data_IF_968171219605
#
_entry.id   IF_968171219605
#
_cell.length_a   1.000
_cell.length_b   1.000
_cell.length_c   1.000
_cell.angle_alpha   90.00
_cell.angle_beta   90.00
_cell.angle_gamma   90.00
#
_symmetry.space_group_name_H-M   'P 1'
#
loop_
_entity.id
_entity.type
_entity.pdbx_description
1 polymer ?
2 non-polymer ?
3 water ?
#
# COMPACT_ATOMS: atom_id res chain seq x y z
N UNK A 46 -6.55 14.74 15.00
CA UNK A 46 -7.05 15.59 13.93
C UNK A 46 -6.54 15.12 12.57
N UNK A 47 -5.31 14.58 12.55
CA UNK A 47 -4.76 14.04 11.32
C UNK A 47 -5.34 12.66 11.02
N UNK A 48 -5.58 11.86 12.04
CA UNK A 48 -6.11 10.51 11.84
C UNK A 48 -7.47 10.55 11.15
N UNK A 49 -8.33 11.50 11.54
CA UNK A 49 -9.63 11.61 10.92
C UNK A 49 -9.51 11.97 9.44
N UNK A 50 -8.66 12.95 9.12
CA UNK A 50 -8.56 13.44 7.76
C UNK A 50 -8.14 12.33 6.79
N UNK A 51 -7.24 11.45 7.23
CA UNK A 51 -6.80 10.37 6.36
C UNK A 51 -7.90 9.32 6.17
N UNK A 52 -8.69 9.07 7.21
CA UNK A 52 -9.82 8.16 7.08
C UNK A 52 -10.87 8.70 6.11
N UNK A 53 -11.16 10.00 6.21
CA UNK A 53 -12.11 10.62 5.28
C UNK A 53 -11.65 10.51 3.84
N UNK A 54 -10.34 10.52 3.61
CA UNK A 54 -9.82 10.47 2.24
C UNK A 54 -10.00 9.10 1.61
N UNK A 55 -9.90 8.03 2.41
CA UNK A 55 -10.02 6.68 1.89
C UNK A 55 -11.46 6.25 1.64
N UNK A 56 -12.44 7.06 2.05
CA UNK A 56 -13.84 6.68 1.89
C UNK A 56 -14.20 6.42 0.43
N UNK A 57 -13.58 7.14 -0.50
CA UNK A 57 -13.85 6.90 -1.90
C UNK A 57 -13.38 5.54 -2.37
N UNK A 58 -12.21 5.10 -1.89
CA UNK A 58 -11.65 3.81 -2.27
C UNK A 58 -12.21 2.66 -1.47
N UNK A 59 -13.37 2.81 -0.84
CA UNK A 59 -13.97 1.78 0.00
C UNK A 59 -15.32 1.40 -0.58
N UNK A 60 -15.44 0.13 -1.00
CA UNK A 60 -16.68 -0.38 -1.56
C UNK A 60 -16.75 -1.90 -1.38
N UNK A 91 -3.45 -13.93 20.41
CA UNK A 91 -4.57 -14.58 19.75
C UNK A 91 -5.88 -13.82 19.91
N UNK A 92 -6.07 -13.19 21.06
CA UNK A 92 -7.26 -12.43 21.37
C UNK A 92 -6.85 -11.03 21.83
N UNK A 93 -7.78 -10.08 21.67
CA UNK A 93 -7.53 -8.68 21.98
C UNK A 93 -8.16 -8.35 23.33
N UNK A 94 -7.39 -7.74 24.22
CA UNK A 94 -7.84 -7.39 25.56
C UNK A 94 -8.11 -5.89 25.60
N UNK A 95 -9.37 -5.51 25.39
CA UNK A 95 -9.74 -4.11 25.49
C UNK A 95 -9.90 -3.71 26.96
N UNK A 96 -9.74 -2.42 27.22
CA UNK A 96 -9.87 -1.87 28.56
C UNK A 96 -10.63 -0.57 28.48
N UNK A 97 -11.86 -0.55 29.00
CA UNK A 97 -12.66 0.67 28.97
C UNK A 97 -12.03 1.74 29.84
N UNK A 98 -11.97 2.96 29.31
CA UNK A 98 -11.40 4.09 30.03
C UNK A 98 -12.53 5.01 30.46
N UNK A 99 -12.53 5.38 31.74
CA UNK A 99 -13.44 6.39 32.27
C UNK A 99 -13.60 7.55 31.30
N UNK A 100 -12.48 8.15 30.92
CA UNK A 100 -12.41 9.22 29.94
C UNK A 100 -11.10 9.05 29.19
N UNK A 101 -10.95 9.69 28.04
CA UNK A 101 -9.67 9.62 27.32
C UNK A 101 -8.65 10.54 27.96
N UNK A 102 -7.37 10.31 27.72
CA UNK A 102 -6.36 11.32 28.10
C UNK A 102 -6.65 12.63 27.39
N UNK A 103 -6.17 13.72 27.99
CA UNK A 103 -6.48 15.06 27.48
C UNK A 103 -6.08 15.22 26.02
N UNK A 104 -5.01 14.55 25.59
CA UNK A 104 -4.54 14.68 24.22
C UNK A 104 -5.55 14.15 23.21
N UNK A 105 -6.48 13.30 23.63
CA UNK A 105 -7.44 12.66 22.73
C UNK A 105 -8.87 13.11 22.99
N UNK A 106 -9.06 14.24 23.69
CA UNK A 106 -10.40 14.66 24.07
C UNK A 106 -11.23 15.09 22.86
N UNK A 107 -10.59 15.67 21.84
CA UNK A 107 -11.32 16.18 20.69
C UNK A 107 -12.10 15.07 19.99
N UNK A 108 -11.62 13.83 20.06
CA UNK A 108 -12.36 12.71 19.50
C UNK A 108 -13.62 12.44 20.31
N UNK A 109 -13.49 12.38 21.62
CA UNK A 109 -14.56 12.29 22.60
C UNK A 109 -15.55 13.44 22.35
N UNK A 111 -19.89 8.67 23.28
CA UNK A 111 -18.63 8.16 22.78
C UNK A 111 -17.80 7.62 23.94
N UNK A 112 -17.52 6.33 23.88
CA UNK A 112 -16.72 5.67 24.90
C UNK A 112 -15.27 5.65 24.43
N UNK A 113 -14.38 5.07 25.23
CA UNK A 113 -13.02 4.85 24.77
C UNK A 113 -12.48 3.58 25.42
N UNK A 114 -11.91 2.71 24.60
CA UNK A 114 -11.31 1.46 25.02
C UNK A 114 -9.87 1.43 24.56
N UNK A 115 -8.99 0.86 25.38
CA UNK A 115 -7.56 0.83 25.11
C UNK A 115 -7.12 -0.60 24.83
N UNK A 116 -6.17 -0.75 23.90
CA UNK A 116 -5.57 -2.03 23.57
C UNK A 116 -4.05 -1.86 23.58
N UNK A 117 -3.41 -2.40 24.61
CA UNK A 117 -1.95 -2.36 24.74
C UNK A 117 -1.38 -3.57 24.02
N UNK A 118 -0.66 -3.33 22.93
CA UNK A 118 -0.18 -4.42 22.08
C UNK A 118 1.18 -4.02 21.50
N UNK A 119 1.58 -4.72 20.45
CA UNK A 119 2.83 -4.48 19.74
C UNK A 119 2.52 -4.13 18.29
N UNK A 120 3.53 -3.57 17.60
CA UNK A 120 3.35 -3.18 16.21
C UNK A 120 3.12 -4.38 15.30
N UNK A 121 3.55 -5.57 15.70
CA UNK A 121 3.27 -6.77 14.91
C UNK A 121 1.77 -7.00 14.76
N UNK A 122 0.98 -6.51 15.72
CA UNK A 122 -0.46 -6.66 15.71
C UNK A 122 -1.19 -5.36 15.37
N UNK A 123 -0.77 -4.24 15.98
CA UNK A 123 -1.44 -2.97 15.74
C UNK A 123 -1.28 -2.50 14.29
N UNK A 124 -0.26 -2.98 13.58
CA UNK A 124 -0.13 -2.64 12.17
C UNK A 124 -1.29 -3.21 11.35
N UNK A 125 -1.91 -4.30 11.81
CA UNK A 125 -2.96 -4.96 11.06
C UNK A 125 -4.31 -4.27 11.20
N UNK A 126 -4.44 -3.30 12.10
CA UNK A 126 -5.65 -2.53 12.26
C UNK A 126 -5.45 -1.07 11.93
N UNK A 127 -4.31 -0.71 11.35
CA UNK A 127 -4.02 0.67 10.98
C UNK A 127 -3.56 0.77 9.53
N UNK A 128 -2.27 0.59 9.30
CA UNK A 128 -1.73 0.67 7.96
C UNK A 128 -0.99 1.96 7.71
N UNK A 129 -0.08 1.95 6.73
CA UNK A 129 0.70 3.18 6.45
C UNK A 129 -0.17 4.40 6.16
N UNK A 130 -1.19 4.25 5.32
CA UNK A 130 -2.13 5.32 5.05
C UNK A 130 -3.44 5.15 5.81
N UNK A 131 -3.41 4.39 6.91
CA UNK A 131 -4.61 4.08 7.70
C UNK A 131 -5.65 3.35 6.86
N UNK A 132 -5.17 2.47 5.98
CA UNK A 132 -6.08 1.75 5.07
C UNK A 132 -7.07 0.90 5.86
N UNK A 133 -6.59 0.15 6.85
CA UNK A 133 -7.46 -0.74 7.60
C UNK A 133 -8.10 -0.07 8.79
N UNK A 134 -7.47 0.96 9.36
CA UNK A 134 -8.14 1.75 10.40
C UNK A 134 -9.33 2.51 9.82
N UNK A 135 -9.26 2.90 8.55
CA UNK A 135 -10.37 3.61 7.93
C UNK A 135 -11.49 2.66 7.53
N UNK A 136 -11.15 1.44 7.09
CA UNK A 136 -12.18 0.46 6.79
C UNK A 136 -12.92 0.05 8.05
N UNK A 137 -12.21 -0.06 9.18
CA UNK A 137 -12.86 -0.38 10.44
C UNK A 137 -13.79 0.74 10.88
N UNK A 138 -13.47 1.99 10.56
CA UNK A 138 -14.40 3.09 10.81
C UNK A 138 -15.55 3.07 9.81
N UNK A 139 -15.26 2.79 8.55
CA UNK A 139 -16.32 2.66 7.55
C UNK A 139 -17.30 1.56 7.92
N UNK A 140 -16.83 0.52 8.59
CA UNK A 140 -17.69 -0.60 8.96
C UNK A 140 -18.50 -0.29 10.23
N UNK A 141 -17.81 0.11 11.31
CA UNK A 141 -18.44 0.23 12.63
C UNK A 141 -18.64 1.66 13.11
N UNK A 142 -18.06 2.65 12.43
CA UNK A 142 -18.12 4.00 12.93
C UNK A 142 -17.20 4.31 14.08
N UNK A 143 -16.36 3.36 14.51
CA UNK A 143 -15.41 3.61 15.58
C UNK A 143 -14.16 4.27 14.99
N UNK A 144 -13.49 5.06 15.80
CA UNK A 144 -12.26 5.73 15.40
C UNK A 144 -11.08 5.06 16.08
N UNK A 145 -10.08 4.67 15.27
CA UNK A 145 -8.89 4.00 15.77
C UNK A 145 -7.77 5.03 15.86
N UNK A 146 -7.12 5.09 17.02
CA UNK A 146 -5.97 5.97 17.24
C UNK A 146 -4.83 5.15 17.82
N UNK A 147 -3.64 5.28 17.22
CA UNK A 147 -2.47 4.54 17.64
C UNK A 147 -1.33 5.49 17.98
N UNK A 148 -0.52 5.09 18.96
CA UNK A 148 0.62 5.87 19.39
C UNK A 148 1.67 4.90 19.92
N UNK A 149 2.95 5.17 19.67
CA UNK A 149 4.00 4.39 20.35
C UNK A 149 3.89 4.60 21.85
N UNK A 150 3.93 3.49 22.60
CA UNK A 150 3.75 3.58 24.04
C UNK A 150 4.88 4.35 24.70
N UNK A 151 6.13 4.02 24.35
CA UNK A 151 7.31 4.70 24.84
C UNK A 151 8.12 5.18 23.63
N UNK A 152 7.69 6.28 23.00
CA UNK A 152 8.34 6.70 21.74
C UNK A 152 9.79 7.09 21.89
N UNK A 153 10.27 7.38 23.11
CA UNK A 153 11.67 7.75 23.27
C UNK A 153 12.60 6.60 22.93
N UNK A 154 12.12 5.35 23.06
CA UNK A 154 12.92 4.20 22.68
C UNK A 154 13.19 4.16 21.18
N UNK A 155 12.34 4.79 20.38
CA UNK A 155 12.56 4.86 18.94
C UNK A 155 13.59 5.89 18.54
N UNK A 156 14.09 6.69 19.48
CA UNK A 156 15.21 7.58 19.25
C UNK A 156 16.53 6.98 19.70
N UNK A 157 16.52 5.76 20.24
CA UNK A 157 17.71 5.11 20.73
C UNK A 157 18.33 4.24 19.64
N UNK A 158 19.66 4.09 19.71
CA UNK A 158 20.41 3.27 18.78
C UNK A 158 20.71 1.88 19.32
N UNK A 159 21.05 1.78 20.60
CA UNK A 159 21.36 0.49 21.22
C UNK A 159 20.30 0.10 22.24
N UNK A 171 15.26 -5.30 27.11
CA UNK A 171 15.34 -4.28 28.13
C UNK A 171 14.20 -3.27 28.00
N UNK A 172 13.76 -2.74 29.14
CA UNK A 172 12.64 -1.81 29.14
C UNK A 172 12.97 -0.49 28.45
N UNK A 173 14.25 -0.15 28.32
CA UNK A 173 14.64 1.05 27.59
C UNK A 173 15.88 0.75 26.76
N UNK A 174 16.01 1.50 25.67
CA UNK A 174 16.96 1.21 24.61
C UNK A 174 16.24 1.00 23.29
N UNK A 175 17.04 0.73 22.26
CA UNK A 175 16.49 0.54 20.93
C UNK A 175 15.70 -0.76 20.86
N UNK A 176 14.58 -0.72 20.13
CA UNK A 176 13.81 -1.94 19.89
C UNK A 176 14.59 -2.88 18.98
N UNK A 177 14.41 -4.18 19.20
CA UNK A 177 15.05 -5.18 18.36
C UNK A 177 14.57 -5.06 16.92
N UNK A 178 13.26 -5.18 16.71
CA UNK A 178 12.64 -5.06 15.40
C UNK A 178 11.44 -4.14 15.49
N UNK A 179 10.81 -3.89 14.34
CA UNK A 179 9.60 -3.07 14.34
C UNK A 179 8.43 -3.81 14.98
N UNK A 180 8.36 -5.13 14.80
CA UNK A 180 7.29 -5.92 15.41
C UNK A 180 7.26 -5.76 16.93
N UNK A 181 8.42 -5.54 17.54
CA UNK A 181 8.55 -5.42 18.99
C UNK A 181 8.14 -4.05 19.52
N UNK A 182 7.84 -3.09 18.65
CA UNK A 182 7.52 -1.74 19.09
C UNK A 182 6.19 -1.75 19.83
N UNK A 183 6.21 -1.29 21.09
CA UNK A 183 4.99 -1.19 21.87
C UNK A 183 4.08 -0.11 21.31
N UNK A 184 2.83 -0.48 21.03
CA UNK A 184 1.85 0.43 20.46
C UNK A 184 0.59 0.37 21.32
N UNK A 185 0.03 1.55 21.61
CA UNK A 185 -1.20 1.67 22.37
C UNK A 185 -2.31 2.13 21.43
N UNK A 186 -3.36 1.32 21.30
CA UNK A 186 -4.47 1.58 20.39
C UNK A 186 -5.67 2.08 21.18
N UNK A 187 -6.31 3.12 20.68
CA UNK A 187 -7.48 3.72 21.30
C UNK A 187 -8.67 3.61 20.36
N UNK A 188 -9.84 3.33 20.92
CA UNK A 188 -11.06 3.16 20.14
C UNK A 188 -12.12 4.13 20.67
N UNK A 189 -12.79 4.83 19.76
CA UNK A 189 -13.73 5.89 20.12
C UNK A 189 -15.06 5.67 19.43
N UNK A 190 -16.12 5.52 20.20
CA UNK A 190 -17.44 5.35 19.65
C UNK A 190 -18.36 4.72 20.68
N UNK A 191 -19.56 4.38 20.20
CA UNK A 191 -20.53 3.69 21.04
C UNK A 191 -20.06 2.26 21.31
N UNK A 192 -20.48 1.72 22.46
CA UNK A 192 -20.10 0.35 22.81
C UNK A 192 -20.65 -0.64 21.82
N UNK A 193 -21.76 -0.31 21.15
CA UNK A 193 -22.24 -1.16 20.06
C UNK A 193 -21.22 -1.21 18.93
N UNK A 194 -20.77 -0.03 18.47
CA UNK A 194 -19.76 0.01 17.43
C UNK A 194 -18.41 -0.52 17.87
N UNK A 195 -18.06 -0.30 19.13
CA UNK A 195 -16.78 -0.80 19.65
C UNK A 195 -16.79 -2.32 19.72
N UNK A 196 -17.93 -2.90 20.09
CA UNK A 196 -18.04 -4.36 20.13
C UNK A 196 -17.87 -4.96 18.75
N UNK A 197 -18.48 -4.34 17.73
CA UNK A 197 -18.34 -4.85 16.36
C UNK A 197 -16.89 -4.76 15.90
N UNK A 198 -16.26 -3.61 16.10
CA UNK A 198 -14.87 -3.45 15.67
C UNK A 198 -13.94 -4.37 16.43
N UNK A 199 -14.23 -4.64 17.71
CA UNK A 199 -13.39 -5.51 18.50
C UNK A 199 -13.27 -6.90 17.87
N UNK A 200 -14.40 -7.49 17.49
CA UNK A 200 -14.36 -8.80 16.84
C UNK A 200 -13.82 -8.71 15.43
N UNK A 201 -14.09 -7.61 14.73
CA UNK A 201 -13.42 -7.40 13.44
C UNK A 201 -11.91 -7.32 13.63
N UNK A 202 -11.46 -6.66 14.70
CA UNK A 202 -10.03 -6.52 14.94
C UNK A 202 -9.41 -7.86 15.34
N UNK A 203 -10.12 -8.64 16.15
CA UNK A 203 -9.60 -9.96 16.51
C UNK A 203 -9.47 -10.87 15.31
N UNK A 204 -10.30 -10.66 14.29
CA UNK A 204 -10.12 -11.36 13.03
C UNK A 204 -9.07 -10.68 12.15
N UNK A 205 -8.91 -9.36 12.30
CA UNK A 205 -7.92 -8.65 11.50
C UNK A 205 -6.51 -9.05 11.88
N UNK A 206 -6.22 -9.14 13.18
CA UNK A 206 -4.89 -9.54 13.63
C UNK A 206 -4.57 -10.99 13.34
N UNK A 207 -5.55 -11.77 12.90
CA UNK A 207 -5.31 -13.16 12.57
C UNK A 207 -4.69 -13.33 11.19
N UNK A 208 -4.93 -12.38 10.29
CA UNK A 208 -4.49 -12.49 8.91
C UNK A 208 -3.17 -11.75 8.71
N UNK A 209 -2.74 -11.63 7.45
CA UNK A 209 -1.55 -10.88 7.08
C UNK A 209 -1.94 -9.84 6.03
N UNK A 210 -2.31 -8.64 6.45
CA UNK A 210 -2.67 -7.59 5.47
C UNK A 210 -1.41 -6.98 4.87
N UNK A 211 -1.38 -6.91 3.54
CA UNK A 211 -0.19 -6.49 2.80
C UNK A 211 -0.59 -5.54 1.67
N UNK A 212 0.41 -4.93 1.07
CA UNK A 212 0.25 -4.28 -0.22
C UNK A 212 0.41 -5.32 -1.33
N UNK A 213 -0.32 -5.11 -2.42
CA UNK A 213 -0.26 -6.00 -3.57
C UNK A 213 0.13 -5.21 -4.81
N UNK A 214 0.93 -5.82 -5.68
CA UNK A 214 1.30 -5.23 -6.97
C UNK A 214 1.19 -6.33 -8.02
N UNK A 215 0.26 -6.16 -8.96
CA UNK A 215 0.09 -7.11 -10.06
C UNK A 215 0.85 -6.54 -11.25
N UNK A 216 2.05 -7.06 -11.49
CA UNK A 216 2.88 -6.64 -12.61
C UNK A 216 2.26 -6.99 -13.95
N UNK A 217 1.52 -6.04 -14.52
CA UNK A 217 0.89 -6.24 -15.82
C UNK A 217 1.92 -5.96 -16.91
N UNK A 218 2.06 -6.91 -17.84
CA UNK A 218 3.04 -6.78 -18.91
C UNK A 218 2.47 -7.29 -20.22
N UNK A 219 2.95 -6.73 -21.32
CA UNK A 219 2.60 -7.16 -22.66
C UNK A 219 3.87 -7.37 -23.47
N UNK A 220 3.80 -8.28 -24.44
CA UNK A 220 4.94 -8.54 -25.32
C UNK A 220 4.81 -7.71 -26.59
N UNK A 221 5.93 -7.19 -27.06
CA UNK A 221 5.98 -6.39 -28.27
C UNK A 221 6.44 -7.26 -29.43
N UNK A 222 5.72 -7.19 -30.55
CA UNK A 222 6.08 -8.00 -31.71
C UNK A 222 7.43 -7.58 -32.27
N UNK A 223 7.71 -6.27 -32.30
CA UNK A 223 8.97 -5.80 -32.86
C UNK A 223 10.15 -6.09 -31.95
N UNK A 224 9.93 -6.10 -30.63
CA UNK A 224 11.00 -6.26 -29.67
C UNK A 224 10.98 -7.67 -29.08
N UNK A 225 11.95 -7.94 -28.20
CA UNK A 225 12.00 -9.17 -27.43
C UNK A 225 11.60 -8.98 -25.98
N UNK A 226 11.93 -7.84 -25.38
CA UNK A 226 11.54 -7.55 -24.01
C UNK A 226 10.05 -7.24 -23.95
N UNK A 227 9.53 -7.20 -22.73
CA UNK A 227 8.13 -6.93 -22.50
C UNK A 227 7.97 -5.50 -22.02
N UNK A 228 6.76 -4.98 -22.16
CA UNK A 228 6.42 -3.66 -21.65
C UNK A 228 5.52 -3.84 -20.43
N UNK A 229 5.80 -3.07 -19.38
CA UNK A 229 4.98 -3.09 -18.17
C UNK A 229 4.20 -1.79 -18.06
N UNK A 230 2.96 -1.90 -17.60
CA UNK A 230 2.14 -0.71 -17.41
C UNK A 230 2.49 -0.03 -16.09
N UNK A 231 2.76 1.27 -16.15
CA UNK A 231 3.19 2.04 -14.99
C UNK A 231 2.21 3.16 -14.70
N UNK A 232 2.06 3.47 -13.42
CA UNK A 232 1.26 4.61 -12.98
C UNK A 232 2.07 5.43 -12.00
N UNK A 233 1.62 6.67 -11.77
CA UNK A 233 2.23 7.58 -10.82
C UNK A 233 1.13 8.16 -9.94
N UNK A 234 0.98 7.62 -8.73
CA UNK A 234 -0.05 8.07 -7.82
C UNK A 234 0.43 9.26 -7.01
N UNK A 235 -0.43 10.26 -6.87
CA UNK A 235 -0.12 11.46 -6.11
C UNK A 235 -0.61 11.23 -4.68
N UNK A 236 0.29 10.84 -3.80
CA UNK A 236 -0.06 10.59 -2.41
C UNK A 236 -0.49 11.88 -1.72
N UNK A 237 -1.32 11.74 -0.71
CA UNK A 237 -1.88 12.90 -0.02
C UNK A 237 -0.85 13.51 0.93
N UNK A 238 -1.14 14.73 1.36
CA UNK A 238 -0.22 15.44 2.26
C UNK A 238 -0.04 14.70 3.58
N UNK A 239 -1.11 14.10 4.09
CA UNK A 239 -1.06 13.37 5.36
C UNK A 239 -0.61 11.94 5.07
N UNK A 240 0.69 11.71 5.18
CA UNK A 240 1.29 10.43 4.86
C UNK A 240 2.50 10.22 5.76
N UNK A 241 2.90 8.97 5.99
CA UNK A 241 4.09 8.71 6.82
C UNK A 241 5.35 9.12 6.10
N UNK A 242 6.45 9.36 6.84
CA UNK A 242 7.66 9.91 6.20
C UNK A 242 8.34 8.97 5.23
N UNK A 243 7.92 7.72 5.13
CA UNK A 243 8.55 6.76 4.22
C UNK A 243 7.82 6.64 2.89
N UNK A 244 6.82 7.47 2.65
CA UNK A 244 6.03 7.44 1.42
C UNK A 244 6.33 8.69 0.62
N UNK A 245 6.73 8.58 -0.65
CA UNK A 245 7.12 9.76 -1.42
C UNK A 245 5.90 10.58 -1.81
N UNK A 246 6.10 11.81 -2.31
CA UNK A 246 4.96 12.58 -2.81
C UNK A 246 4.28 11.94 -4.01
N UNK A 247 5.06 11.37 -4.93
CA UNK A 247 4.55 10.67 -6.09
C UNK A 247 5.25 9.32 -6.18
N UNK A 248 4.47 8.27 -6.44
CA UNK A 248 4.98 6.89 -6.46
C UNK A 248 4.88 6.34 -7.87
N UNK A 249 6.02 6.18 -8.53
CA UNK A 249 6.07 5.45 -9.80
C UNK A 249 5.87 3.98 -9.50
N UNK A 250 4.68 3.47 -9.82
CA UNK A 250 4.28 2.13 -9.41
C UNK A 250 3.68 1.36 -10.56
N UNK A 251 3.77 0.05 -10.47
CA UNK A 251 2.97 -0.88 -11.25
C UNK A 251 1.63 -1.08 -10.54
N UNK A 252 0.58 -1.46 -11.26
CA UNK A 252 -0.76 -1.48 -10.66
C UNK A 252 -0.84 -2.36 -9.42
N UNK A 253 -1.78 -2.01 -8.54
CA UNK A 253 -1.99 -2.75 -7.30
C UNK A 253 -2.04 -1.86 -6.08
N UNK A 254 -2.94 -2.16 -5.15
CA UNK A 254 -3.07 -1.40 -3.91
C UNK A 254 -2.82 -2.28 -2.70
N UNK A 255 -3.86 -2.52 -1.90
CA UNK A 255 -3.73 -3.27 -0.67
C UNK A 255 -4.87 -4.26 -0.52
N UNK A 256 -4.63 -5.28 0.30
CA UNK A 256 -5.67 -6.24 0.62
C UNK A 256 -6.64 -5.62 1.61
N UNK A 257 -7.93 -5.62 1.27
CA UNK A 257 -8.94 -5.20 2.22
C UNK A 257 -9.02 -6.18 3.38
N UNK A 258 -9.82 -5.83 4.38
CA UNK A 258 -10.06 -6.74 5.48
C UNK A 258 -10.64 -8.05 4.97
N UNK A 259 -9.99 -9.16 5.31
CA UNK A 259 -10.33 -10.54 4.94
C UNK A 259 -10.17 -10.84 3.46
N UNK A 260 -9.72 -9.87 2.67
CA UNK A 260 -9.40 -10.13 1.28
C UNK A 260 -8.05 -10.83 1.19
N UNK A 261 -7.90 -11.65 0.15
CA UNK A 261 -6.69 -12.41 -0.07
C UNK A 261 -5.80 -11.73 -1.11
N UNK A 262 -4.57 -12.22 -1.20
CA UNK A 262 -3.53 -11.58 -2.02
C UNK A 262 -3.93 -11.46 -3.48
N UNK A 263 -4.10 -12.60 -4.15
CA UNK A 263 -4.44 -12.60 -5.57
C UNK A 263 -5.77 -11.89 -5.80
N UNK A 264 -6.74 -12.09 -4.90
CA UNK A 264 -8.03 -11.42 -5.02
C UNK A 264 -7.86 -9.90 -4.97
N UNK A 265 -6.99 -9.41 -4.09
CA UNK A 265 -6.77 -7.97 -4.01
C UNK A 265 -5.99 -7.47 -5.21
N UNK A 266 -4.97 -8.21 -5.64
CA UNK A 266 -4.16 -7.78 -6.79
C UNK A 266 -5.01 -7.62 -8.04
N UNK A 267 -5.97 -8.52 -8.26
CA UNK A 267 -6.80 -8.44 -9.46
C UNK A 267 -7.79 -7.29 -9.34
N UNK A 268 -8.44 -7.15 -8.19
CA UNK A 268 -9.43 -6.09 -8.03
C UNK A 268 -8.78 -4.71 -8.03
N UNK A 269 -7.66 -4.56 -7.31
CA UNK A 269 -6.95 -3.28 -7.33
C UNK A 269 -6.32 -2.99 -8.69
N UNK A 270 -6.04 -4.02 -9.49
CA UNK A 270 -5.57 -3.79 -10.84
C UNK A 270 -6.61 -3.03 -11.66
N UNK A 271 -7.86 -3.49 -11.60
CA UNK A 271 -8.92 -2.80 -12.33
C UNK A 271 -9.17 -1.41 -11.76
N UNK A 272 -9.08 -1.27 -10.43
CA UNK A 272 -9.33 0.02 -9.80
C UNK A 272 -8.35 1.08 -10.29
N UNK A 273 -7.11 0.68 -10.60
CA UNK A 273 -6.08 1.61 -11.03
C UNK A 273 -5.93 1.68 -12.55
N UNK A 274 -6.36 0.65 -13.28
CA UNK A 274 -6.13 0.61 -14.72
C UNK A 274 -7.42 0.38 -15.51
N UNK A 275 -8.36 -0.33 -14.92
CA UNK A 275 -9.56 -0.72 -15.65
C UNK A 275 -9.40 -1.97 -16.50
N UNK A 276 -8.32 -2.72 -16.30
CA UNK A 276 -8.05 -3.95 -17.06
C UNK A 276 -8.55 -5.13 -16.26
N UNK A 277 -9.27 -6.04 -16.91
CA UNK A 277 -9.81 -7.23 -16.28
C UNK A 277 -8.92 -8.42 -16.62
N UNK A 278 -8.36 -9.04 -15.59
CA UNK A 278 -7.47 -10.19 -15.73
C UNK A 278 -8.07 -11.36 -14.96
N UNK A 279 -7.94 -12.56 -15.50
CA UNK A 279 -8.46 -13.76 -14.87
C UNK A 279 -7.49 -14.30 -13.83
N UNK A 280 -8.04 -14.93 -12.80
CA UNK A 280 -7.23 -15.44 -11.69
C UNK A 280 -6.31 -16.59 -12.12
N UNK A 281 -6.66 -17.31 -13.18
CA UNK A 281 -5.81 -18.39 -13.65
C UNK A 281 -4.55 -17.90 -14.35
N UNK A 282 -4.49 -16.62 -14.71
CA UNK A 282 -3.34 -16.05 -15.39
C UNK A 282 -2.50 -15.16 -14.47
N UNK A 283 -2.88 -15.01 -13.21
CA UNK A 283 -2.10 -14.26 -12.24
C UNK A 283 -1.19 -15.22 -11.49
N UNK A 284 0.10 -14.90 -11.45
CA UNK A 284 1.08 -15.77 -10.85
C UNK A 284 1.84 -15.03 -9.76
N UNK A 285 1.92 -15.59 -8.55
CA UNK A 285 2.70 -14.94 -7.49
C UNK A 285 4.19 -15.02 -7.78
N UNK A 286 4.88 -13.88 -7.62
CA UNK A 286 6.29 -13.80 -7.92
C UNK A 286 7.17 -13.57 -6.71
N UNK A 287 6.59 -13.38 -5.53
CA UNK A 287 7.38 -13.20 -4.32
C UNK A 287 6.82 -12.13 -3.40
N UNK A 288 7.52 -11.89 -2.29
CA UNK A 288 7.11 -10.88 -1.34
C UNK A 288 8.35 -10.22 -0.76
N UNK A 289 8.18 -8.98 -0.30
CA UNK A 289 9.27 -8.22 0.27
C UNK A 289 8.79 -7.50 1.52
N UNK A 290 9.60 -7.55 2.58
CA UNK A 290 9.31 -6.84 3.82
C UNK A 290 10.63 -6.31 4.37
N UNK A 291 10.80 -5.00 4.31
CA UNK A 291 12.01 -4.34 4.82
C UNK A 291 11.56 -3.12 5.60
N UNK A 292 11.79 -3.14 6.91
CA UNK A 292 11.33 -2.07 7.78
C UNK A 292 12.35 -1.80 8.88
N UNK A 293 12.15 -0.70 9.58
CA UNK A 293 12.95 -0.34 10.75
C UNK A 293 12.00 -0.07 11.89
N UNK A 294 12.47 -0.13 13.15
CA UNK A 294 11.58 0.13 14.29
C UNK A 294 10.86 1.46 14.21
N UNK A 295 11.51 2.51 13.69
CA UNK A 295 10.86 3.81 13.57
C UNK A 295 9.72 3.80 12.56
N UNK A 296 9.74 2.86 11.61
CA UNK A 296 8.68 2.74 10.63
C UNK A 296 7.86 1.49 10.91
N UNK A 297 7.32 1.39 12.13
CA UNK A 297 6.64 0.17 12.56
C UNK A 297 5.39 -0.14 11.74
N UNK A 298 4.83 0.87 11.07
CA UNK A 298 3.57 0.72 10.35
C UNK A 298 3.71 0.00 9.01
N UNK A 299 4.93 -0.25 8.55
CA UNK A 299 5.13 -0.71 7.19
C UNK A 299 4.66 -2.16 7.02
N UNK A 300 4.08 -2.44 5.86
CA UNK A 300 3.42 -3.71 5.59
C UNK A 300 4.16 -4.46 4.50
N UNK A 301 4.17 -5.79 4.51
CA UNK A 301 4.80 -6.54 3.41
C UNK A 301 4.14 -6.20 2.09
N UNK A 302 4.83 -6.55 1.00
CA UNK A 302 4.33 -6.31 -0.35
C UNK A 302 4.35 -7.63 -1.10
N UNK A 303 3.17 -8.12 -1.47
CA UNK A 303 3.05 -9.34 -2.26
C UNK A 303 2.99 -8.98 -3.74
N UNK A 304 3.76 -9.69 -4.56
CA UNK A 304 3.93 -9.37 -5.97
C UNK A 304 3.32 -10.44 -6.86
N UNK A 305 2.72 -10.00 -7.96
CA UNK A 305 2.13 -10.89 -8.95
C UNK A 305 2.45 -10.36 -10.34
N UNK A 306 2.37 -11.24 -11.34
CA UNK A 306 2.51 -10.85 -12.74
C UNK A 306 1.41 -11.53 -13.53
N UNK A 307 1.03 -10.89 -14.63
CA UNK A 307 0.03 -11.42 -15.54
C UNK A 307 0.17 -10.73 -16.89
N UNK A 308 0.11 -11.52 -17.96
CA UNK A 308 0.24 -10.96 -19.29
C UNK A 308 -1.10 -10.40 -19.76
N UNK A 309 -1.03 -9.32 -20.54
CA UNK A 309 -2.20 -8.73 -21.17
C UNK A 309 -2.00 -8.77 -22.68
N UNK A 310 -3.08 -8.86 -23.47
CA UNK A 310 -2.92 -8.72 -24.91
C UNK A 310 -2.33 -7.36 -25.27
N UNK A 311 -1.38 -7.36 -26.20
CA UNK A 311 -0.69 -6.13 -26.56
C UNK A 311 -1.66 -5.05 -27.01
N UNK A 312 -2.78 -5.42 -27.60
CA UNK A 312 -3.84 -4.49 -27.95
C UNK A 312 -4.93 -4.59 -26.90
N UNK A 313 -5.05 -3.56 -26.07
CA UNK A 313 -6.04 -3.55 -25.00
C UNK A 313 -6.34 -2.10 -24.64
N UNK A 314 -7.62 -1.83 -24.37
CA UNK A 314 -8.05 -0.50 -23.94
C UNK A 314 -7.69 -0.33 -22.47
N UNK A 315 -6.60 0.39 -22.21
CA UNK A 315 -6.24 0.75 -20.84
C UNK A 315 -6.88 2.11 -20.56
N UNK A 316 -7.96 2.08 -19.76
CA UNK A 316 -8.71 3.30 -19.51
C UNK A 316 -8.05 4.17 -18.44
N UNK A 317 -7.25 3.57 -17.56
CA UNK A 317 -6.62 4.30 -16.48
C UNK A 317 -7.37 4.11 -15.18
N UNK A 318 -7.06 4.94 -14.19
CA UNK A 318 -7.73 4.82 -12.89
C UNK A 318 -9.22 5.09 -13.01
N UNK A 319 -10.02 4.15 -12.50
CA UNK A 319 -11.47 4.34 -12.41
C UNK A 319 -11.94 4.59 -10.98
N UNK A 320 -11.16 4.18 -9.98
CA UNK A 320 -11.37 4.57 -8.59
C UNK A 320 -10.38 5.68 -8.27
N UNK A 321 -10.86 6.72 -7.61
CA UNK A 321 -10.16 7.98 -7.34
C UNK A 321 -9.19 8.32 -8.47
N UNK A 322 -9.67 8.59 -9.68
CA UNK A 322 -8.75 8.89 -10.79
C UNK A 322 -8.04 10.22 -10.65
N UNK A 323 -8.62 11.16 -9.91
CA UNK A 323 -7.99 12.46 -9.71
C UNK A 323 -6.72 12.35 -8.88
N UNK A 324 -6.57 11.27 -8.12
CA UNK A 324 -5.40 11.06 -7.26
C UNK A 324 -4.18 10.54 -8.01
N UNK A 325 -4.26 10.43 -9.33
CA UNK A 325 -3.16 9.95 -10.15
C UNK A 325 -2.73 11.05 -11.11
N UNK A 326 -1.49 10.96 -11.57
CA UNK A 326 -0.97 11.93 -12.53
C UNK A 326 -1.76 11.86 -13.82
N UNK A 327 -2.44 12.95 -14.15
CA UNK A 327 -3.29 13.01 -15.33
C UNK A 327 -3.33 14.43 -15.86
N UNK A 328 -3.72 14.56 -17.12
CA UNK A 328 -3.91 15.86 -17.77
C UNK A 328 -2.69 16.75 -17.60
N UNK A 329 -1.52 16.13 -17.57
CA UNK A 329 -0.31 16.90 -17.39
C UNK A 329 0.08 17.57 -18.69
N UNK A 330 1.24 18.19 -18.68
CA UNK A 330 1.68 19.02 -19.79
C UNK A 330 3.05 18.51 -20.21
N UNK A 331 3.11 17.88 -21.38
CA UNK A 331 4.30 17.15 -21.80
C UNK A 331 5.44 18.09 -22.18
N UNK A 332 5.12 19.31 -22.61
CA UNK A 332 6.14 20.27 -23.00
C UNK A 332 7.06 20.60 -21.83
N UNK A 333 6.47 21.14 -20.75
CA UNK A 333 7.26 21.69 -19.66
C UNK A 333 7.83 20.60 -18.74
N UNK A 334 7.13 19.49 -18.56
CA UNK A 334 7.61 18.43 -17.69
C UNK A 334 8.75 17.64 -18.33
N UNK A 335 8.75 17.52 -19.66
CA UNK A 335 9.88 16.94 -20.37
C UNK A 335 11.19 17.59 -19.96
N UNK A 336 11.14 18.85 -19.52
CA UNK A 336 12.32 19.58 -19.10
C UNK A 336 12.48 19.61 -17.58
N UNK A 337 11.82 18.71 -16.87
CA UNK A 337 12.01 18.63 -15.42
C UNK A 337 13.35 17.96 -15.11
N UNK A 338 14.00 18.37 -14.01
CA UNK A 338 15.29 17.76 -13.66
C UNK A 338 15.18 16.32 -13.18
N UNK A 339 13.97 15.81 -12.96
CA UNK A 339 13.75 14.44 -12.50
C UNK A 339 13.71 13.49 -13.68
N UNK A 340 14.53 12.43 -13.68
CA UNK A 340 14.46 11.46 -14.78
C UNK A 340 13.11 10.77 -14.89
N UNK A 341 12.51 10.41 -13.76
CA UNK A 341 11.15 9.84 -13.76
C UNK A 341 10.23 10.74 -14.56
N UNK A 342 10.30 12.04 -14.27
CA UNK A 342 9.41 13.01 -14.88
C UNK A 342 9.59 13.08 -16.39
N UNK A 343 10.85 13.12 -16.85
CA UNK A 343 11.12 13.17 -18.27
C UNK A 343 10.65 11.90 -18.97
N UNK A 344 10.97 10.75 -18.38
CA UNK A 344 10.50 9.48 -18.94
C UNK A 344 8.99 9.41 -18.93
N UNK A 345 8.34 10.05 -17.96
CA UNK A 345 6.88 10.07 -17.91
C UNK A 345 6.31 10.94 -19.02
N UNK A 346 6.96 12.07 -19.32
CA UNK A 346 6.46 12.96 -20.37
C UNK A 346 6.58 12.32 -21.74
N UNK A 347 7.52 11.39 -21.91
CA UNK A 347 7.78 10.80 -23.22
C UNK A 347 6.99 9.53 -23.46
N UNK A 348 6.69 8.76 -22.40
CA UNK A 348 5.98 7.49 -22.53
C UNK A 348 4.58 7.50 -21.94
N UNK A 349 4.23 8.50 -21.13
CA UNK A 349 2.93 8.54 -20.49
C UNK A 349 1.88 9.19 -21.36
N UNK A 350 0.64 8.71 -21.20
CA UNK A 350 -0.51 9.27 -21.90
C UNK A 350 -1.31 10.12 -20.92
N UNK A 351 -1.36 11.45 -21.09
CA UNK A 351 -2.03 12.29 -20.09
C UNK A 351 -3.52 12.05 -19.96
N UNK A 352 -4.15 11.41 -20.95
CA UNK A 352 -5.58 11.13 -20.85
C UNK A 352 -5.88 9.97 -19.91
N UNK A 353 -4.92 9.06 -19.71
CA UNK A 353 -5.10 7.93 -18.83
C UNK A 353 -4.16 7.90 -17.63
N UNK A 354 -3.06 8.64 -17.67
CA UNK A 354 -2.09 8.57 -16.60
C UNK A 354 -1.31 7.28 -16.53
N UNK A 355 -1.24 6.55 -17.65
CA UNK A 355 -0.61 5.24 -17.70
C UNK A 355 0.51 5.26 -18.72
N UNK A 356 1.50 4.39 -18.52
CA UNK A 356 2.66 4.36 -19.41
C UNK A 356 3.21 2.94 -19.49
N UNK A 357 3.68 2.57 -20.68
CA UNK A 357 4.29 1.27 -20.92
C UNK A 357 5.81 1.43 -20.86
N UNK A 358 6.47 0.64 -20.01
CA UNK A 358 7.90 0.72 -19.83
C UNK A 358 8.52 -0.66 -19.82
N UNK A 359 9.73 -0.76 -20.36
CA UNK A 359 10.49 -2.00 -20.31
C UNK A 359 11.21 -2.11 -18.97
N UNK A 360 11.57 -3.36 -18.62
CA UNK A 360 12.24 -3.58 -17.35
C UNK A 360 13.57 -2.84 -17.28
N UNK A 361 14.30 -2.80 -18.39
CA UNK A 361 15.55 -2.03 -18.43
C UNK A 361 15.30 -0.55 -18.18
N UNK A 362 14.14 -0.04 -18.61
CA UNK A 362 13.80 1.36 -18.34
C UNK A 362 13.34 1.55 -16.90
N UNK A 363 12.58 0.60 -16.36
CA UNK A 363 12.08 0.77 -14.99
C UNK A 363 13.23 0.70 -13.98
N UNK A 364 14.14 -0.27 -14.15
CA UNK A 364 15.26 -0.40 -13.23
C UNK A 364 16.25 0.74 -13.39
N UNK A 365 16.41 1.25 -14.60
CA UNK A 365 17.20 2.46 -14.77
C UNK A 365 16.60 3.62 -13.98
N UNK A 366 15.28 3.73 -13.98
CA UNK A 366 14.60 4.78 -13.24
C UNK A 366 14.69 4.53 -11.73
N UNK A 367 14.63 3.27 -11.33
CA UNK A 367 14.73 2.91 -9.91
C UNK A 367 16.16 2.67 -9.45
N UNK A 368 17.12 2.68 -10.37
CA UNK A 368 18.51 2.44 -9.97
C UNK A 368 19.00 3.45 -8.94
N UNK A 369 18.87 4.76 -9.13
CA UNK A 369 19.41 5.69 -8.11
C UNK A 369 18.69 5.62 -6.77
N UNK A 370 17.50 5.05 -6.72
CA UNK A 370 16.74 4.98 -5.48
C UNK A 370 16.74 3.60 -4.83
N UNK A 371 16.84 2.53 -5.63
CA UNK A 371 16.68 1.18 -5.12
C UNK A 371 17.87 0.27 -5.38
N UNK A 372 18.82 0.69 -6.21
CA UNK A 372 19.85 -0.22 -6.66
C UNK A 372 19.40 -0.98 -7.88
N UNK A 373 20.22 -1.97 -8.25
CA UNK A 373 19.94 -2.75 -9.44
C UNK A 373 18.86 -3.80 -9.17
N UNK A 374 18.36 -4.39 -10.26
CA UNK A 374 17.46 -5.54 -10.23
C UNK A 374 16.11 -5.23 -9.58
N UNK A 375 15.60 -4.02 -9.77
CA UNK A 375 14.31 -3.66 -9.19
C UNK A 375 13.20 -4.59 -9.68
N UNK A 376 13.10 -4.76 -11.01
CA UNK A 376 12.07 -5.64 -11.55
C UNK A 376 12.37 -7.11 -11.27
N UNK A 377 13.64 -7.51 -11.41
CA UNK A 377 13.99 -8.92 -11.24
C UNK A 377 13.72 -9.39 -9.81
N UNK A 378 13.94 -8.51 -8.83
CA UNK A 378 13.73 -8.90 -7.44
C UNK A 378 12.25 -9.17 -7.16
N UNK A 379 11.36 -8.44 -7.84
CA UNK A 379 9.94 -8.45 -7.51
C UNK A 379 9.09 -9.29 -8.44
N UNK A 380 9.32 -9.22 -9.75
CA UNK A 380 8.38 -9.76 -10.73
C UNK A 380 8.98 -10.90 -11.54
N UNK A 381 9.79 -11.74 -10.90
CA UNK A 381 10.30 -12.93 -11.57
C UNK A 381 9.27 -14.04 -11.47
N UNK A 382 8.72 -14.53 -12.60
CA UNK A 382 7.64 -15.50 -12.52
C UNK A 382 8.13 -16.85 -12.02
N UNK A 383 7.29 -17.62 -11.34
CA UNK A 383 7.68 -18.98 -10.98
C UNK A 383 7.75 -19.85 -12.22
N UNK A 384 8.55 -20.92 -12.19
CA UNK A 384 8.74 -21.72 -13.42
C UNK A 384 7.48 -22.41 -13.91
N UNK A 385 6.53 -22.71 -13.02
CA UNK A 385 5.30 -23.37 -13.46
C UNK A 385 4.44 -22.45 -14.32
N UNK A 386 4.59 -21.14 -14.17
CA UNK A 386 3.90 -20.21 -15.06
C UNK A 386 4.39 -20.33 -16.50
N UNK A 387 5.54 -20.98 -16.70
CA UNK A 387 6.16 -21.08 -18.02
C UNK A 387 6.28 -19.70 -18.66
N UNK A 388 6.69 -18.73 -17.84
CA UNK A 388 6.65 -17.33 -18.21
C UNK A 388 7.94 -16.57 -17.95
N UNK A 389 8.84 -17.07 -17.11
CA UNK A 389 10.12 -16.38 -16.91
C UNK A 389 10.97 -16.38 -18.16
N UNK A 390 10.63 -17.20 -19.16
CA UNK A 390 11.24 -17.07 -20.48
C UNK A 390 10.73 -15.84 -21.20
N UNK A 391 9.44 -15.54 -21.07
CA UNK A 391 8.82 -14.47 -21.84
C UNK A 391 9.11 -13.09 -21.21
N UNK A 392 9.16 -13.01 -19.88
CA UNK A 392 9.25 -11.71 -19.22
C UNK A 392 10.65 -11.13 -19.33
N UNK A 393 11.66 -12.01 -19.30
CA UNK A 393 13.03 -11.61 -19.53
C UNK A 393 13.89 -11.52 -18.29
N UNK A 394 13.29 -11.42 -17.11
CA UNK A 394 14.07 -11.43 -15.88
C UNK A 394 14.53 -12.84 -15.55
N UNK A 395 13.59 -13.77 -15.39
CA UNK A 395 13.92 -15.16 -15.14
C UNK A 395 14.61 -15.41 -13.82
X LIG B 1 6.54 0.83 -3.32
X LIG B 1 5.36 1.02 -2.40
X LIG B 1 6.38 1.73 -4.52
X LIG B 1 7.81 1.18 -2.59
X LIG B 1 6.60 -0.70 -3.80
X LIG B 1 8.01 -1.36 -4.19
X LIG B 1 7.83 -2.70 -4.88
X LIG B 1 8.84 -0.43 -5.04
X LIG B 1 8.65 -1.53 -2.73
X LIG B 1 9.55 -2.59 -2.41
X LIG B 1 9.98 -2.42 -0.97
X LIG B 1 8.98 -1.75 -0.23
X LIG B 1 10.19 -3.77 -0.29
X LIG B 1 11.57 -3.99 -0.02
X LIG B 1 9.42 -3.67 1.02
X LIG B 1 10.21 -4.12 2.11
X LIG B 1 9.13 -2.19 1.12
X LIG B 1 7.99 -1.89 2.03
X LIG B 1 7.77 -2.53 3.19
X LIG B 1 6.67 -2.04 3.81
X LIG B 1 6.17 -1.07 3.03
X LIG B 1 5.00 -0.15 3.12
X LIG B 1 4.22 -0.18 4.09
X LIG B 1 4.82 0.73 2.11
X LIG B 1 5.66 0.78 1.06
X LIG B 1 5.40 1.70 0.09
X LIG B 1 6.74 -0.03 0.92
X LIG B 1 7.04 -0.96 1.86
#
# INVERSE_FOLDING_TARGET
MGSSHHHHHHSSGLVPRGSHMDDALRGELAMGSSHHHHHHSSGLVPRGSHMDDALRGELASALDTEGHALPFDVHLQQPHSSGDGTAGDTSTIQLEKLSHPPARFDLLTNSFVYKWQTKAALARKVSGPMREWAAELKYRTGVHIELEPTYPERLSENAVKGSGSDDGDGTQWGAYETADDVDITVYLFGSERGIFNCHKLMEAAIQQDPVYVRLGIFRRLANSSEVEWLMLRRINRELRPPDIPPISLKLPGKWTLLYERYKEAAIRTLWEETGITVDASNVYPTGHLYQTVPQYYWRVPVRYFVAEVPSDIRVEGPQVVPLQYMRNWDARLLRQSPDPIDRAWAQLADPATGCAWMKASMIDQLQKPLRGDNYMAIRYTPPPYSNLQEVVGLGDGSITPSTGNGEDAS
GDP PB O1B O2B O3B O3A PA O1A O2A O5' C5' C4' O4' C3' O3' C2' O2' C1' N9 C8 N7 C5 C6 O6 N1 C2 N2 N3 C4
#
